data_IF_532138985491
#
_entry.id   IF_532138985491
#
_cell.length_a   1.000
_cell.length_b   1.000
_cell.length_c   1.000
_cell.angle_alpha   90.00
_cell.angle_beta   90.00
_cell.angle_gamma   90.00
#
_symmetry.space_group_name_H-M   'P 1'
#
loop_
_entity.id
_entity.type
_entity.pdbx_description
1 polymer ?
#
# COMPACT_ATOMS: atom_id res chain seq x y z
N UNK A 1 -2.42 9.80 22.45
CA UNK A 1 -2.91 9.02 21.44
C UNK A 1 -1.69 8.38 21.46
N UNK A 2 -1.72 7.14 21.75
CA UNK A 2 -0.54 5.75 21.25
C UNK A 2 0.29 5.98 19.69
N UNK A 3 1.47 5.87 19.59
CA UNK A 3 1.81 5.97 17.97
C UNK A 3 1.81 4.88 17.43
N UNK A 4 1.39 5.08 16.30
CA UNK A 4 1.18 3.71 15.48
C UNK A 4 2.10 3.05 14.58
N UNK A 5 2.08 1.47 14.61
CA UNK A 5 2.82 1.01 14.46
C UNK A 5 2.29 -0.20 13.18
N UNK A 6 3.05 -0.85 11.99
CA UNK A 6 2.36 -0.97 11.17
C UNK A 6 2.82 -2.15 10.47
N UNK A 7 2.76 -2.75 9.79
CA UNK A 7 3.49 -4.12 9.17
C UNK A 7 2.96 -4.67 7.97
N UNK A 8 3.65 -4.92 6.98
CA UNK A 8 2.78 -5.56 5.82
C UNK A 8 4.36 -6.06 5.09
N UNK A 9 4.10 -7.31 4.66
CA UNK A 9 5.55 -8.00 3.85
C UNK A 9 5.20 -8.34 2.13
N UNK A 10 6.13 -7.86 1.61
CA UNK A 10 6.04 -7.75 -0.17
C UNK A 10 6.93 -8.32 -1.00
N UNK A 11 6.80 -9.36 -1.24
CA UNK A 11 8.08 -9.77 -2.17
C UNK A 11 8.98 -10.15 -0.96
N UNK A 12 8.89 -10.37 0.15
CA UNK A 12 10.09 -11.12 0.90
C UNK A 12 10.33 -9.92 1.64
N UNK A 13 9.83 -8.64 1.29
CA UNK A 13 10.69 -7.54 2.28
C UNK A 13 9.35 -7.23 3.26
N UNK A 14 9.65 -7.14 4.31
CA UNK A 14 8.89 -6.99 5.63
C UNK A 14 9.38 -5.26 5.96
N UNK A 15 8.21 -4.48 5.44
CA UNK A 15 8.29 -2.99 5.89
C UNK A 15 7.34 -2.71 7.45
N UNK A 16 8.66 -2.21 7.96
CA UNK A 16 7.83 -1.49 9.18
C UNK A 16 7.12 0.13 9.34
N UNK A 17 7.03 0.66 9.79
CA UNK A 17 6.54 1.98 9.75
C UNK A 17 6.30 2.23 11.66
N UNK A 18 6.92 2.59 12.24
CA UNK A 18 6.80 3.61 13.63
C UNK A 18 6.13 4.41 13.57
N UNK A 19 4.55 5.11 13.79
CA UNK A 19 4.73 6.35 14.19
C UNK A 19 4.59 6.45 15.58
N UNK A 20 5.57 7.39 15.82
CA UNK A 20 5.51 8.42 17.13
C UNK A 20 4.76 9.86 16.91
N UNK A 21 3.77 9.75 17.54
CA UNK A 21 2.75 10.95 17.86
C UNK A 21 3.19 11.69 19.23
N UNK A 22 4.10 12.78 19.19
CA UNK A 22 4.57 13.43 20.17
C UNK A 22 3.20 14.60 19.94
N UNK A 23 2.18 14.53 20.62
CA UNK A 23 1.32 15.82 21.43
C UNK A 23 1.79 16.11 22.37
N UNK A 24 2.72 17.05 22.27
CA UNK A 24 3.01 18.12 23.19
C UNK A 24 3.58 19.31 22.28
N UNK A 25 2.46 20.38 22.88
CA UNK A 25 3.42 21.72 22.28
C UNK A 25 4.28 22.30 21.68
N UNK A 26 3.56 22.42 19.64
CA UNK A 26 4.90 23.01 19.20
C UNK A 26 4.73 22.30 17.43
N UNK A 27 4.43 22.75 16.88
CA UNK A 27 5.11 22.78 15.65
C UNK A 27 5.94 21.80 14.48
N UNK A 28 6.39 20.52 15.22
CA UNK A 28 6.93 19.71 14.39
C UNK A 28 7.14 18.11 14.93
N UNK A 29 6.25 18.03 13.69
CA UNK A 29 5.94 16.46 13.54
C UNK A 29 7.74 16.01 13.27
N UNK A 30 8.31 15.55 14.03
CA UNK A 30 9.75 14.16 13.87
C UNK A 30 8.95 12.61 13.58
N UNK A 31 8.79 12.57 12.11
CA UNK A 31 9.47 11.27 11.74
C UNK A 31 10.47 10.73 12.23
N UNK A 32 10.76 9.38 12.87
CA UNK A 32 11.69 8.37 12.58
C UNK A 32 11.25 7.39 11.78
N UNK A 33 11.86 7.58 10.68
CA UNK A 33 11.70 6.41 9.32
C UNK A 33 12.91 5.39 9.93
N UNK A 34 12.88 4.37 10.78
CA UNK A 34 13.42 3.01 10.57
C UNK A 34 13.05 2.22 9.61
N UNK A 35 13.30 2.54 7.91
CA UNK A 35 13.40 1.22 6.99
C UNK A 35 14.14 0.26 7.09
N UNK A 36 13.68 -0.68 7.79
CA UNK A 36 14.57 -1.85 7.34
C UNK A 36 14.43 -2.54 6.10
N UNK A 37 15.52 -2.06 5.43
CA UNK A 37 15.47 -2.91 4.01
C UNK A 37 16.50 -4.70 4.42
N UNK A 38 15.64 -5.43 4.31
CA UNK A 38 16.30 -7.01 4.54
C UNK A 38 16.09 -7.60 3.13
N UNK A 39 17.35 -7.74 2.34
CA UNK A 39 17.47 -8.49 1.66
C UNK A 39 17.31 -10.09 2.25
N UNK A 40 15.76 -10.47 1.74
CA UNK A 40 15.70 -12.02 2.34
C UNK A 40 16.65 -12.91 1.14
N UNK A 41 17.82 -13.50 1.65
CA UNK A 41 18.04 -15.02 1.68
C UNK A 41 17.57 -15.72 2.63
N UNK A 42 16.65 -16.18 1.69
CA UNK A 42 15.61 -17.72 2.15
C UNK A 42 16.22 -18.37 3.57
N UNK A 43 15.86 -17.63 4.87
CA UNK A 43 16.10 -18.18 5.83
C UNK A 43 14.88 -17.97 6.66
N UNK A 44 13.65 -18.85 7.04
CA UNK A 44 12.70 -18.92 7.73
C UNK A 44 12.87 -17.04 8.92
N UNK A 45 12.40 -16.30 8.55
CA UNK A 45 12.47 -15.49 9.65
C UNK A 45 11.46 -15.03 10.42
N UNK A 46 12.00 -15.38 11.86
CA UNK A 46 10.84 -15.07 13.00
C UNK A 46 10.98 -13.68 13.17
N UNK A 47 9.94 -13.24 13.85
CA UNK A 47 10.24 -11.93 14.19
C UNK A 47 9.04 -11.88 15.33
N UNK A 48 9.16 -11.06 16.20
CA UNK A 48 8.72 -10.73 17.50
C UNK A 48 8.68 -9.36 17.75
N UNK A 49 7.33 -8.61 18.06
CA UNK A 49 6.88 -7.54 18.07
C UNK A 49 6.16 -7.77 19.16
N UNK A 50 6.49 -7.03 20.75
CA UNK A 50 6.12 -6.94 21.87
C UNK A 50 5.55 -5.86 22.65
N UNK A 51 4.94 -5.82 23.70
CA UNK A 51 4.06 -5.07 24.10
C UNK A 51 3.15 -3.64 23.52
N UNK A 52 2.46 -4.18 22.43
CA UNK A 52 2.03 -3.06 21.65
C UNK A 52 0.52 -3.09 21.97
N UNK A 53 -0.05 -2.41 21.65
CA UNK A 53 -1.46 -1.90 21.52
C UNK A 53 -2.11 -2.66 20.06
N UNK A 54 -2.65 -3.71 19.51
CA UNK A 54 -3.28 -4.21 19.08
C UNK A 54 -4.31 -3.85 18.46
N UNK A 55 -4.48 -3.04 17.05
CA UNK A 55 -5.93 -2.78 16.92
C UNK A 55 -6.30 -3.47 15.32
N UNK A 56 -7.44 -4.37 15.46
CA UNK A 56 -7.45 -5.03 14.40
C UNK A 56 -8.94 -5.08 13.68
N UNK A 57 -9.67 -4.11 13.09
CA UNK A 57 -10.98 -3.90 12.75
C UNK A 57 -11.98 -5.49 12.49
N UNK A 58 -10.92 -5.88 11.49
CA UNK A 58 -11.46 -7.02 11.18
C UNK A 58 -11.93 -8.06 12.17
N UNK A 59 -10.80 -8.37 12.98
CA UNK A 59 -11.86 -9.31 14.37
C UNK A 59 -12.30 -8.56 15.23
N UNK A 60 -12.35 -7.28 15.23
CA UNK A 60 -12.42 -6.43 16.49
C UNK A 60 -11.96 -6.01 17.55
N UNK A 61 -10.43 -6.67 17.31
CA UNK A 61 -9.35 -6.85 18.37
C UNK A 61 -8.96 -5.30 18.72
N UNK A 62 -8.84 -5.15 20.42
CA UNK A 62 -8.26 -4.15 20.27
C UNK A 62 -7.80 -4.00 21.86
N UNK A 63 -6.58 -4.43 21.85
CA UNK A 63 -5.81 -4.88 23.36
C UNK A 63 -4.25 -4.63 23.10
N UNK A 64 -3.25 -4.67 24.35
CA UNK A 64 -2.38 -4.88 24.38
C UNK A 64 -1.77 -6.33 24.51
N UNK A 65 -0.79 -6.98 23.48
CA UNK A 65 -0.57 -8.33 22.94
C UNK A 65 1.04 -8.28 22.12
N UNK A 66 1.56 -9.69 22.30
CA UNK A 66 2.47 -9.26 21.24
C UNK A 66 2.00 -10.08 20.09
N UNK A 67 3.27 -9.84 18.93
CA UNK A 67 2.52 -10.75 17.19
C UNK A 67 3.86 -10.87 17.29
N UNK A 68 3.72 -12.29 16.98
CA UNK A 68 4.44 -13.22 16.45
C UNK A 68 4.21 -13.22 14.35
N UNK A 69 5.47 -12.82 13.78
CA UNK A 69 5.71 -12.66 12.71
C UNK A 69 6.48 -14.54 12.04
N UNK A 70 6.02 -15.37 11.07
CA UNK A 70 7.01 -16.26 10.05
C UNK A 70 6.62 -16.22 8.93
N UNK A 71 7.38 -16.37 8.38
CA UNK A 71 7.58 -16.21 6.80
C UNK A 71 6.23 -15.11 6.47
N UNK A 72 6.53 -14.26 6.68
CA UNK A 72 5.75 -12.82 6.01
C UNK A 72 4.44 -12.97 7.19
N UNK A 73 4.16 -13.69 7.03
CA UNK A 73 2.40 -13.87 7.98
C UNK A 73 2.53 -13.77 9.34
N UNK A 74 1.67 -13.35 9.92
CA UNK A 74 1.20 -12.95 11.11
C UNK A 74 0.56 -14.48 11.66
N UNK A 75 1.93 -15.15 12.44
CA UNK A 75 1.79 -16.47 13.50
C UNK A 75 0.80 -16.35 14.20
N UNK A 76 1.17 -15.75 15.31
CA UNK A 76 0.10 -15.75 16.94
C UNK A 76 0.56 -14.23 16.88
N UNK A 77 -0.98 -13.89 17.50
CA UNK A 77 -1.34 -12.52 18.45
C UNK A 77 -1.37 -13.46 20.19
N UNK A 78 -0.78 -12.93 21.09
CA UNK A 78 -0.83 -13.06 22.29
C UNK A 78 -0.44 -12.60 23.42
N UNK A 79 -0.38 -12.70 24.64
CA UNK A 79 0.05 -12.02 25.92
C UNK A 79 1.77 -13.14 25.88
N UNK A 80 2.85 -12.48 26.30
CA UNK A 80 4.09 -12.93 26.93
C UNK A 80 4.47 -14.17 25.82
N UNK A 81 4.34 -13.98 24.03
CA UNK A 81 4.96 -15.54 23.67
C UNK A 81 6.08 -15.65 23.91
N UNK A 82 6.83 -16.78 23.57
CA UNK A 82 7.93 -17.14 24.02
C UNK A 82 8.85 -16.26 22.82
N UNK A 83 10.22 -16.23 22.90
CA UNK A 83 10.77 -16.10 22.36
C UNK A 83 12.01 -16.82 22.23
N UNK A 84 12.12 -17.36 20.74
CA UNK A 84 13.04 -18.42 20.03
C UNK A 84 14.63 -17.64 19.70
N UNK A 85 15.73 -18.01 20.56
CA UNK A 85 17.09 -17.25 20.01
C UNK A 85 17.19 -16.90 18.46
N UNK A 86 16.70 -16.95 17.34
CA UNK A 86 17.15 -17.19 16.18
C UNK A 86 15.66 -15.40 15.76
N UNK A 87 15.02 -15.46 16.98
CA UNK A 87 13.74 -14.31 17.01
C UNK A 87 14.58 -13.00 16.51
N UNK A 88 14.45 -12.20 15.91
CA UNK A 88 14.37 -10.27 16.08
C UNK A 88 13.29 -9.96 16.99
N UNK A 89 13.71 -9.25 18.25
CA UNK A 89 12.66 -8.83 18.40
C UNK A 89 12.48 -6.88 18.44
N UNK A 90 11.50 -6.92 18.49
CA UNK A 90 11.19 -5.00 18.17
C UNK A 90 9.87 -5.19 19.77
N UNK A 91 10.47 -3.96 20.54
CA UNK A 91 10.07 -3.64 21.95
C UNK A 91 8.39 -2.27 21.44
N UNK A 92 7.65 -2.57 21.33
CA UNK A 92 6.16 -1.38 20.50
C UNK A 92 6.09 -0.85 21.94
N UNK A 93 6.50 -0.87 23.18
CA UNK A 93 5.96 -0.30 24.42
C UNK A 93 5.55 1.24 23.78
N UNK A 94 4.16 0.63 24.14
CA UNK A 94 3.63 2.64 23.87
C UNK A 94 3.53 3.03 22.73
N UNK A 95 3.53 1.79 20.99
CA UNK A 95 3.15 1.86 19.83
C UNK A 95 1.45 1.15 19.66
N UNK A 96 0.90 1.93 18.87
CA UNK A 96 0.01 1.22 18.12
C UNK A 96 0.30 -0.11 16.86
N UNK A 97 0.03 -1.05 16.83
CA UNK A 97 -0.22 -1.89 15.54
C UNK A 97 -1.28 -1.70 15.11
N UNK A 98 -1.40 -1.65 13.59
CA UNK A 98 -2.54 -1.76 12.93
C UNK A 98 -2.24 -2.18 11.50
N UNK A 99 -3.20 -2.82 10.60
CA UNK A 99 -3.15 -3.17 9.61
C UNK A 99 -2.73 -1.82 8.64
N UNK A 100 -2.29 -2.05 7.84
CA UNK A 100 -1.37 -1.01 6.82
C UNK A 100 -2.85 -0.49 6.11
N UNK A 101 -2.58 0.99 6.36
CA UNK A 101 -3.35 1.63 5.78
C UNK A 101 -3.34 1.53 3.82
N UNK A 102 -4.55 2.05 3.66
CA UNK A 102 -5.00 1.68 2.03
C UNK A 102 -5.44 3.11 1.69
N UNK A 103 -4.64 3.92 0.84
CA UNK A 103 -5.50 4.45 -0.34
C UNK A 103 -5.76 4.39 -1.74
N UNK A 104 -7.17 4.59 -1.78
CA UNK A 104 -7.80 3.97 -3.04
C UNK A 104 -7.76 4.98 -4.19
N UNK A 105 -7.27 6.06 -3.90
CA UNK A 105 -7.05 7.56 -4.79
C UNK A 105 -5.81 7.76 -4.94
N UNK A 106 -5.20 7.87 -5.66
CA UNK A 106 -3.65 8.31 -5.99
C UNK A 106 -3.28 8.88 -7.33
N UNK A 107 -1.93 9.55 -7.56
CA UNK A 107 -1.46 9.71 -9.05
C UNK A 107 0.03 9.95 -8.45
N UNK A 108 0.43 9.15 -9.01
CA UNK A 108 1.79 8.91 -9.20
C UNK A 108 2.21 9.42 -10.36
N UNK A 109 1.61 9.87 -11.43
CA UNK A 109 1.59 10.65 -13.04
C UNK A 109 2.53 9.88 -13.92
N UNK A 110 3.10 8.68 -13.25
CA UNK A 110 4.02 7.89 -14.35
C UNK A 110 3.05 6.99 -15.06
N UNK A 111 3.41 6.66 -16.21
CA UNK A 111 4.06 7.76 -17.28
C UNK A 111 3.41 9.04 -17.68
N UNK A 112 4.55 9.77 -18.46
CA UNK A 112 4.72 11.07 -18.69
C UNK A 112 4.66 12.54 -17.95
N UNK A 113 4.74 12.33 -16.33
CA UNK A 113 4.06 13.09 -16.04
C UNK A 113 5.38 13.18 -14.98
N UNK A 114 6.40 12.52 -15.21
CA UNK A 114 7.14 11.87 -14.17
C UNK A 114 7.89 13.04 -12.99
N UNK A 115 8.11 14.58 -13.79
CA UNK A 115 8.69 15.39 -13.08
C UNK A 115 7.77 16.11 -12.39
N UNK A 116 6.31 15.71 -11.78
CA UNK A 116 5.50 16.02 -10.60
C UNK A 116 5.90 14.68 -10.11
N UNK A 117 5.57 13.73 -9.96
CA UNK A 117 5.56 12.39 -9.21
C UNK A 117 6.27 11.04 -10.09
N UNK A 118 6.78 10.18 -9.60
CA UNK A 118 7.07 8.91 -10.67
C UNK A 118 6.27 7.56 -9.24
N UNK A 119 6.27 6.41 -9.97
CA UNK A 119 6.19 5.37 -8.99
C UNK A 119 7.02 5.10 -7.73
N UNK A 120 8.11 5.57 -7.95
CA UNK A 120 9.44 5.14 -7.09
C UNK A 120 9.01 6.54 -5.57
N UNK A 121 8.93 7.12 -6.41
CA UNK A 121 8.85 8.76 -5.11
C UNK A 121 7.42 8.40 -4.68
N UNK A 122 6.58 8.28 -5.34
CA UNK A 122 5.20 8.17 -4.40
C UNK A 122 5.26 6.95 -3.78
N UNK A 123 5.66 5.79 -3.97
CA UNK A 123 5.84 4.77 -3.19
C UNK A 123 6.05 4.58 -1.88
N UNK A 124 7.26 5.70 -1.85
CA UNK A 124 8.34 5.86 -1.15
C UNK A 124 7.14 6.86 0.06
N UNK A 125 6.89 7.71 -0.60
CA UNK A 125 6.11 8.83 0.33
C UNK A 125 4.75 8.16 0.55
N UNK A 126 4.04 6.89 0.06
CA UNK A 126 2.92 6.20 0.54
C UNK A 126 3.32 5.80 1.77
N UNK A 127 4.07 4.83 1.46
CA UNK A 127 5.37 3.88 2.82
C UNK A 127 5.60 4.99 3.89
N UNK A 128 5.73 6.02 3.63
CA UNK A 128 6.45 6.74 4.96
C UNK A 128 5.52 7.46 5.69
N UNK A 129 4.01 7.41 4.53
CA UNK A 129 2.68 7.52 5.66
C UNK A 129 2.41 6.95 6.40
N UNK A 130 2.86 5.13 6.39
CA UNK A 130 1.95 4.25 6.32
C UNK A 130 0.80 3.60 6.29
N UNK A 131 0.89 4.00 4.13
CA UNK A 131 0.29 3.54 3.12
C UNK A 131 1.06 2.14 2.60
N UNK A 132 0.74 0.78 2.74
CA UNK A 132 1.06 0.11 2.27
C UNK A 132 0.38 -0.97 1.20
N UNK A 133 -0.89 -0.03 0.75
CA UNK A 133 -1.60 -0.04 -0.88
C UNK A 133 -2.14 0.84 -1.09
N UNK A 134 -1.73 0.98 -2.86
CA UNK A 134 -2.64 2.13 -3.17
C UNK A 134 -3.19 2.08 -4.05
N UNK A 135 -4.33 2.81 -4.81
CA UNK A 135 -4.64 2.48 -6.22
C UNK A 135 -4.26 4.01 -6.78
N UNK A 136 -3.31 3.44 -8.23
CA UNK A 136 -3.51 4.68 -8.72
C UNK A 136 -4.33 4.80 -10.20
N UNK A 137 -4.40 5.88 -10.42
CA UNK A 137 -5.84 6.75 -11.30
C UNK A 137 -5.17 6.58 -12.80
N UNK A 138 -5.79 6.08 -13.82
CA UNK A 138 -5.85 6.02 -15.27
C UNK A 138 -5.09 6.66 -16.08
N UNK A 139 -4.90 8.65 -15.55
CA UNK A 139 -5.04 9.44 -16.04
C UNK A 139 -3.38 10.42 -16.16
N UNK A 140 -2.63 9.40 -16.88
CA UNK A 140 -1.31 9.41 -17.47
C UNK A 140 -1.22 9.93 -18.51
N UNK A 141 0.32 9.98 -19.43
CA UNK A 141 0.83 10.29 -20.65
C UNK A 141 1.52 9.14 -21.16
N UNK A 142 1.41 8.55 -21.82
CA UNK A 142 -0.22 7.72 -22.25
C UNK A 142 -0.97 7.15 -21.15
N UNK A 143 -2.52 7.65 -21.43
CA UNK A 143 -3.74 7.37 -20.56
C UNK A 143 -3.47 5.32 -20.04
N UNK A 144 -3.87 5.02 -19.26
CA UNK A 144 -4.13 3.72 -19.36
C UNK A 144 -5.21 2.74 -19.52
N UNK A 145 -5.06 2.92 -20.77
CA UNK A 145 -6.24 2.97 -21.73
C UNK A 145 -6.24 1.40 -22.58
N UNK A 146 -4.92 0.47 -22.73
CA UNK A 146 -4.29 -0.22 -23.25
C UNK A 146 -4.03 -1.31 -22.27
N UNK A 147 -3.48 -2.45 -23.05
CA UNK A 147 -3.20 -3.72 -21.94
C UNK A 147 -1.86 -3.00 -22.27
N UNK A 148 -1.16 -2.99 -23.32
CA UNK A 148 0.23 -2.53 -23.07
C UNK A 148 1.06 -1.42 -22.38
N UNK A 149 -0.06 -0.14 -22.23
CA UNK A 149 0.38 0.67 -21.66
C UNK A 149 0.30 -0.34 -20.02
N UNK A 150 -0.98 -0.73 -19.36
CA UNK A 150 -1.02 -1.05 -18.32
C UNK A 150 0.12 -2.52 -17.76
N UNK A 151 0.05 -3.06 -19.03
CA UNK A 151 1.32 -4.25 -18.53
C UNK A 151 2.92 -3.83 -17.97
N UNK A 152 3.05 -2.67 -18.94
CA UNK A 152 3.84 -1.58 -18.55
C UNK A 152 4.46 -1.17 -17.45
N UNK A 153 3.41 -0.12 -17.00
CA UNK A 153 2.95 -0.17 -15.54
C UNK A 153 3.40 -1.00 -14.36
N UNK A 154 2.44 -2.19 -14.36
CA UNK A 154 2.34 -3.83 -13.62
C UNK A 154 4.10 -4.19 -13.27
N UNK A 155 4.63 -3.99 -14.05
CA UNK A 155 5.97 -4.57 -14.26
C UNK A 155 6.86 -3.82 -13.19
N UNK A 156 6.58 -2.74 -13.29
CA UNK A 156 7.51 -1.69 -12.24
C UNK A 156 7.13 -1.49 -11.46
N UNK A 157 5.53 -1.69 -10.66
CA UNK A 157 5.18 -1.76 -9.73
C UNK A 157 5.30 -2.62 -8.88
N UNK A 158 5.73 -3.58 -9.10
CA UNK A 158 6.26 -5.11 -8.77
C UNK A 158 7.38 -4.93 -7.77
N UNK A 159 8.44 -3.87 -8.04
CA UNK A 159 9.52 -3.88 -7.85
C UNK A 159 9.51 -3.05 -6.47
N UNK A 160 8.33 -2.28 -5.53
CA UNK A 160 7.91 -0.95 -5.14
C UNK A 160 7.71 -1.64 -3.63
N UNK A 161 8.23 -0.74 -2.25
CA UNK A 161 7.85 -1.37 -1.11
C UNK A 161 6.79 -1.24 -0.84
N UNK A 162 5.47 -1.35 -1.18
CA UNK A 162 4.32 -1.31 -1.14
C UNK A 162 3.57 -1.62 -2.13
N UNK A 163 2.33 -2.34 -2.08
CA UNK A 163 1.27 -2.59 -3.40
C UNK A 163 0.50 -1.52 -3.98
N UNK A 164 0.80 -1.65 -5.36
CA UNK A 164 0.56 -0.85 -6.16
C UNK A 164 -0.85 -1.48 -6.76
N UNK A 165 -1.52 -1.07 -6.96
CA UNK A 165 -2.57 -1.56 -7.69
C UNK A 165 -3.36 0.00 -9.03
N UNK A 166 -3.25 -0.51 -9.76
CA UNK A 166 -3.77 0.25 -11.25
C UNK A 166 -5.07 0.09 -11.33
N UNK A 167 -5.69 1.34 -11.60
CA UNK A 167 -7.20 1.33 -12.40
C UNK A 167 -6.57 1.62 -14.04
N UNK A 168 -7.77 1.42 -14.65
CA UNK A 168 -7.51 1.91 -16.08
C UNK A 168 -8.82 2.30 -16.99
N UNK A 169 -8.73 2.90 -17.47
CA UNK A 169 -9.64 4.22 -18.21
C UNK A 169 -10.96 3.60 -18.35
N UNK A 170 -12.31 3.98 -18.46
CA UNK A 170 -13.29 3.17 -19.03
C UNK A 170 -13.21 3.84 -20.56
N UNK A 171 -12.85 5.12 -21.08
CA UNK A 171 -12.91 5.43 -22.43
C UNK A 171 -11.61 5.44 -22.77
N UNK A 172 -11.11 5.24 -24.53
CA UNK A 172 -9.63 5.65 -24.97
C UNK A 172 -9.49 7.41 -24.64
N UNK A 173 -8.26 7.86 -24.25
CA UNK A 173 -7.74 9.12 -23.72
C UNK A 173 -8.38 9.59 -22.76
N UNK A 174 -9.65 9.01 -22.07
CA UNK A 174 -10.15 9.54 -21.09
C UNK A 174 -11.46 10.65 -21.86
N UNK A 175 -11.62 10.44 -23.34
CA UNK A 175 -12.93 11.27 -24.00
C UNK A 175 -14.08 11.26 -23.89
N UNK A 176 -14.15 10.06 -23.46
CA UNK A 176 -15.84 9.90 -22.63
C UNK A 176 -16.78 9.21 -24.42
N UNK A 177 -15.87 9.15 -25.22
CA UNK A 177 -16.56 8.64 -26.79
C UNK A 177 -16.86 6.97 -27.22
N UNK A 178 -15.66 6.35 -26.90
CA UNK A 178 -15.11 4.85 -27.28
C UNK A 178 -14.74 4.33 -26.12
N UNK A 179 -14.86 2.88 -25.23
CA UNK A 179 -15.10 1.83 -24.34
C UNK A 179 -13.49 1.47 -24.49
N UNK A 180 -12.75 1.36 -23.91
CA UNK A 180 -11.74 0.30 -23.88
C UNK A 180 -11.63 -0.83 -23.77
N UNK A 181 -10.98 -1.76 -23.77
CA UNK A 181 -10.86 -3.31 -24.19
C UNK A 181 -10.79 -3.76 -22.22
N UNK A 182 -12.62 -3.07 -21.91
CA UNK A 182 -12.07 -3.26 -20.08
C UNK A 182 -11.89 -4.80 -19.79
N UNK A 183 -12.43 -5.73 -20.61
CA UNK A 183 -12.46 -7.40 -20.34
C UNK A 183 -10.83 -7.48 -20.79
N UNK A 184 -9.92 -7.17 -21.41
CA UNK A 184 -8.83 -7.72 -21.46
C UNK A 184 -7.81 -6.79 -20.65
N UNK A 185 -8.40 -5.58 -19.96
CA UNK A 185 -7.23 -4.95 -18.89
C UNK A 185 -7.95 -5.58 -17.43
N UNK A 186 -9.04 -6.17 -17.38
CA UNK A 186 -9.13 -6.63 -16.31
C UNK A 186 -8.71 -7.78 -16.22
N UNK A 187 -8.60 -8.78 -17.33
CA UNK A 187 -7.64 -9.91 -17.57
C UNK A 187 -6.26 -9.05 -17.31
N UNK A 188 -5.77 -8.46 -17.33
CA UNK A 188 -4.28 -8.51 -17.36
C UNK A 188 -4.15 -7.81 -15.74
N UNK A 189 -5.24 -7.55 -15.21
CA UNK A 189 -5.27 -7.57 -13.63
C UNK A 189 -5.17 -6.01 -13.10
N UNK A 190 -6.46 -4.92 -13.87
CA UNK A 190 -6.87 -3.90 -13.30
C UNK A 190 -7.75 -4.15 -12.50
N UNK A 191 -7.58 -3.01 -11.46
CA UNK A 191 -8.31 -3.52 -10.27
C UNK A 191 -9.91 -2.69 -10.26
N UNK A 192 -10.02 -1.85 -11.22
CA UNK A 192 -11.14 -1.21 -11.36
C UNK A 192 -10.94 -0.36 -12.68
N UNK A 193 -11.74 0.59 -12.48
CA UNK A 193 -12.26 1.56 -14.26
C UNK A 193 -12.22 2.73 -13.98
N UNK A 194 -11.88 3.61 -14.21
CA UNK A 194 -12.34 5.36 -13.86
C UNK A 194 -11.57 6.04 -14.70
N UNK A 195 -12.24 7.40 -15.38
CA UNK A 195 -11.82 8.85 -16.24
C UNK A 195 -12.06 9.56 -15.10
N UNK A 196 -10.96 9.59 -14.13
CA UNK A 196 -10.63 10.48 -13.50
C UNK A 196 -10.62 12.17 -13.46
N UNK A 197 -11.28 12.55 -13.18
CA UNK A 197 -10.94 13.85 -13.24
C UNK A 197 -11.63 14.27 -15.02
N UNK A 198 -12.04 13.39 -15.72
CA UNK A 198 -13.00 14.01 -16.24
C UNK A 198 -14.43 13.29 -16.43
N UNK A 199 -15.57 13.71 -15.84
CA UNK A 199 -16.68 12.85 -15.86
C UNK A 199 -17.60 12.60 -17.35
N UNK A 200 -17.93 11.05 -17.38
CA UNK A 200 -18.88 10.40 -18.23
C UNK A 200 -20.04 11.59 -18.11
N UNK A 201 -20.52 12.10 -19.41
CA UNK A 201 -21.22 13.17 -19.29
C UNK A 201 -22.96 12.02 -19.81
N UNK A 202 -22.89 10.61 -20.88
CA UNK A 202 -23.75 10.57 -21.44
C UNK A 202 -23.86 9.05 -20.77
N UNK A 203 -25.30 9.11 -20.64
CA UNK A 203 -25.96 8.29 -19.78
C UNK A 203 -25.76 6.36 -20.65
N UNK A 204 -25.88 6.94 -21.74
CA UNK A 204 -25.85 5.64 -22.53
C UNK A 204 -24.70 4.72 -22.99
N UNK A 205 -24.00 5.80 -22.89
CA UNK A 205 -22.41 5.53 -23.00
C UNK A 205 -21.76 5.09 -21.30
N UNK A 206 -22.38 5.19 -20.38
CA UNK A 206 -22.06 5.26 -18.76
C UNK A 206 -22.38 3.67 -18.49
N UNK A 207 -23.93 3.62 -19.12
CA UNK A 207 -24.42 2.25 -19.36
C UNK A 207 -24.02 1.54 -20.04
N UNK A 208 -23.51 1.38 -20.78
CA UNK A 208 -22.37 0.24 -21.90
C UNK A 208 -21.37 -0.06 -21.33
N UNK A 209 -20.67 0.85 -19.91
CA UNK A 209 -19.55 0.56 -19.74
C UNK A 209 -19.81 -0.39 -18.18
N UNK A 210 -20.91 -0.19 -18.17
CA UNK A 210 -21.21 -1.13 -16.83
C UNK A 210 -21.88 -2.22 -17.07
#
# INVERSE_FOLDING_TARGET
>A
YPSMFQIDCLNGKLLFFIFHSIIHNSSQIRYTDITYNYDFLQEDLFMLIKNGYIIDPASGRAEFADLQISDGKIFSIGQHLSVSPSEEIIDASGLTIAPGLIDTHVHFRDPGFTYKEDIHTGASASAAGGFTSVICMANTSPVVDSVSVFSGLAAREKEEAIHIYQAAAVSHDLKGTELTDMKALAAAGACGFTDDGIPLKDAAFLLKAM
#
